data_IF_245124268394
#
_entry.id   IF_245124268394
#
_cell.length_a   1.000
_cell.length_b   1.000
_cell.length_c   1.000
_cell.angle_alpha   90.00
_cell.angle_beta   90.00
_cell.angle_gamma   90.00
#
_symmetry.space_group_name_H-M   'P 1'
#
loop_
_entity.id
_entity.type
_entity.pdbx_description
1 polymer ?
#
# COMPACT_ATOMS: atom_id res chain seq x y z
N UNK A 1 72.28 -2.75 21.72
CA UNK A 1 70.46 -2.45 22.33
C UNK A 1 70.35 -1.82 21.13
N UNK A 2 69.65 -2.58 20.01
CA UNK A 2 68.99 -2.32 19.38
C UNK A 2 67.06 -2.04 19.86
N UNK A 3 66.42 -1.17 19.58
CA UNK A 3 65.56 -0.59 19.93
C UNK A 3 64.30 -1.27 18.53
N UNK A 4 63.47 -2.07 18.92
CA UNK A 4 62.78 -2.81 17.90
C UNK A 4 61.18 -1.43 17.83
N UNK A 5 61.52 -0.82 16.75
CA UNK A 5 60.08 0.24 16.71
C UNK A 5 58.86 -0.81 16.30
N UNK A 6 58.10 -1.44 17.00
CA UNK A 6 56.43 -1.58 17.14
C UNK A 6 55.30 -0.76 16.43
N UNK A 7 55.20 -0.51 14.52
CA UNK A 7 54.37 0.19 14.22
C UNK A 7 52.66 -0.43 14.37
N UNK A 8 52.04 -0.12 14.90
CA UNK A 8 50.94 -0.52 15.05
C UNK A 8 49.53 0.14 14.39
N UNK A 9 49.40 -0.53 13.22
CA UNK A 9 48.45 -0.20 11.90
C UNK A 9 47.60 -0.43 12.40
N UNK A 10 46.50 1.15 12.74
CA UNK A 10 45.23 1.33 12.62
C UNK A 10 44.53 1.47 11.68
N UNK A 11 43.81 -0.27 11.45
CA UNK A 11 42.85 -0.13 10.30
C UNK A 11 41.71 0.46 10.64
N UNK A 12 41.32 1.62 10.12
CA UNK A 12 40.03 2.33 10.33
C UNK A 12 38.70 1.70 9.31
N UNK A 13 38.34 0.42 9.96
CA UNK A 13 36.84 0.03 9.44
C UNK A 13 35.95 1.41 9.65
N UNK A 14 35.66 1.95 8.18
CA UNK A 14 34.42 3.10 7.56
C UNK A 14 33.52 2.31 7.36
N UNK A 15 32.50 2.17 8.94
CA UNK A 15 31.45 1.39 8.59
C UNK A 15 30.17 2.52 7.21
N UNK A 16 29.62 2.20 6.49
CA UNK A 16 29.45 2.75 5.53
C UNK A 16 28.09 2.44 5.96
N UNK A 17 27.34 4.05 6.56
CA UNK A 17 25.88 4.31 6.92
C UNK A 17 25.04 4.49 5.59
N UNK A 18 24.48 3.32 5.53
CA UNK A 18 23.45 3.36 4.00
C UNK A 18 22.49 4.43 4.39
N UNK A 19 22.52 5.13 4.08
CA UNK A 19 21.32 6.35 3.93
C UNK A 19 20.39 6.04 4.09
N UNK A 20 19.34 5.74 4.81
CA UNK A 20 17.83 5.80 4.26
C UNK A 20 17.49 6.91 3.79
N UNK A 21 16.13 6.53 2.58
CA UNK A 21 15.81 7.46 1.82
C UNK A 21 14.03 7.61 2.53
N UNK A 22 14.00 8.45 2.94
CA UNK A 22 12.26 8.51 3.23
C UNK A 22 10.95 9.39 2.22
N UNK A 23 10.24 8.93 2.02
CA UNK A 23 8.92 9.29 1.03
C UNK A 23 7.90 9.48 1.25
N UNK A 24 7.03 10.62 1.09
CA UNK A 24 5.93 10.78 2.10
C UNK A 24 5.03 10.78 0.39
N UNK A 25 3.55 10.30 0.65
CA UNK A 25 2.54 10.33 -0.03
C UNK A 25 2.12 11.26 -0.82
N UNK A 26 2.46 11.93 -1.97
CA UNK A 26 1.65 12.97 -2.35
C UNK A 26 0.06 12.58 -2.76
N UNK A 27 -0.61 13.15 -1.38
CA UNK A 27 -2.07 12.88 -1.27
C UNK A 27 -3.24 13.35 -2.50
N UNK A 28 -2.68 14.62 -3.15
CA UNK A 28 -3.94 14.93 -4.60
C UNK A 28 -2.93 14.55 -5.88
N UNK A 29 -2.26 13.45 -6.16
CA UNK A 29 -1.89 12.75 -7.03
C UNK A 29 -1.38 11.37 -6.87
N UNK A 30 -2.39 11.12 -5.91
CA UNK A 30 -2.76 9.46 -5.60
C UNK A 30 -4.18 9.16 -5.64
N UNK A 31 -4.37 8.04 -6.13
CA UNK A 31 -5.93 7.55 -6.10
C UNK A 31 -5.61 6.15 -4.85
N UNK A 32 -6.38 6.11 -3.75
CA UNK A 32 -6.31 3.98 -3.25
C UNK A 32 -7.71 3.76 -3.81
N UNK A 33 -7.72 2.90 -4.84
CA UNK A 33 -9.33 2.80 -5.42
C UNK A 33 -9.30 1.57 -5.70
N UNK A 34 -10.67 0.71 -5.67
CA UNK A 34 -11.16 -0.60 -5.44
C UNK A 34 -12.14 -1.00 -6.42
N UNK A 35 -12.24 -2.11 -6.75
CA UNK A 35 -13.64 -2.59 -7.96
C UNK A 35 -14.00 -3.82 -7.05
N UNK A 36 -15.55 -3.83 -7.42
CA UNK A 36 -16.14 -5.59 -6.94
C UNK A 36 -17.42 -6.08 -8.17
N UNK A 37 -17.50 -6.65 -8.47
CA UNK A 37 -18.11 -7.41 -9.38
C UNK A 37 -20.42 -7.16 -8.77
N UNK A 38 -20.75 -6.93 -9.19
CA UNK A 38 -22.42 -6.37 -8.94
C UNK A 38 -23.18 -7.13 -9.94
N UNK A 39 -23.85 -8.21 -9.44
CA UNK A 39 -25.01 -8.80 -10.02
C UNK A 39 -24.32 -9.87 -10.92
N UNK A 40 -22.85 -9.82 -11.16
CA UNK A 40 -22.17 -10.79 -11.96
C UNK A 40 -22.17 -10.32 -13.30
N UNK A 41 -22.64 -8.74 -13.75
CA UNK A 41 -22.97 -8.20 -14.90
C UNK A 41 -21.87 -7.02 -14.87
N UNK A 42 -21.71 -6.49 -13.84
CA UNK A 42 -21.41 -5.24 -13.82
C UNK A 42 -20.05 -4.85 -12.80
N UNK A 43 -19.30 -3.70 -12.19
CA UNK A 43 -18.26 -3.35 -11.68
C UNK A 43 -18.83 -2.14 -10.76
N UNK A 44 -18.89 -2.30 -9.45
CA UNK A 44 -18.81 -1.25 -8.56
C UNK A 44 -17.48 -0.62 -8.29
N UNK A 45 -17.41 0.38 -8.62
CA UNK A 45 -15.66 1.22 -8.14
C UNK A 45 -16.24 2.27 -7.22
N UNK A 46 -14.68 1.93 -6.63
CA UNK A 46 -14.88 3.13 -5.30
C UNK A 46 -13.94 3.31 -4.73
N UNK A 47 -13.30 4.50 -3.83
CA UNK A 47 -12.13 5.01 -3.50
C UNK A 47 -12.07 5.44 -2.06
N UNK A 48 -11.21 5.23 -1.77
CA UNK A 48 -10.57 6.25 -0.07
C UNK A 48 -10.17 7.32 -0.15
N UNK A 49 -10.60 8.20 0.09
CA UNK A 49 -10.38 10.12 0.08
C UNK A 49 -8.97 10.09 0.87
N UNK A 50 -8.99 9.88 1.72
CA UNK A 50 -8.49 9.83 3.41
C UNK A 50 -6.89 8.97 3.69
N UNK A 51 -6.37 8.97 3.20
CA UNK A 51 -4.96 7.76 3.71
C UNK A 51 -3.65 8.55 3.79
N UNK A 52 -2.65 7.93 4.56
CA UNK A 52 -1.71 8.34 4.88
C UNK A 52 -0.23 7.55 5.00
N UNK A 53 0.97 7.99 5.20
CA UNK A 53 1.86 6.45 5.05
C UNK A 53 3.50 7.12 4.99
N UNK A 54 4.42 5.89 5.06
CA UNK A 54 5.59 6.25 4.55
C UNK A 54 6.32 5.23 4.40
N UNK A 55 7.20 5.48 3.14
CA UNK A 55 8.38 4.65 2.30
C UNK A 55 9.55 5.17 2.54
N UNK A 56 10.70 4.07 3.13
CA UNK A 56 11.62 3.99 3.39
C UNK A 56 12.11 3.33 2.28
N UNK A 57 13.21 3.30 1.74
CA UNK A 57 14.11 2.66 0.94
C UNK A 57 15.76 2.93 1.16
N UNK A 58 16.31 1.81 1.36
CA UNK A 58 17.82 1.71 1.09
C UNK A 58 18.57 2.11 0.32
N UNK A 59 18.42 2.47 -0.98
CA UNK A 59 18.45 2.55 -2.30
C UNK A 59 17.66 2.89 -2.74
N UNK A 60 18.16 3.79 -4.13
CA UNK A 60 16.85 4.31 -4.97
C UNK A 60 16.10 3.03 -6.15
N UNK A 61 16.46 2.03 -5.67
CA UNK A 61 16.05 1.10 -6.38
C UNK A 61 14.22 -0.10 -5.71
N UNK A 62 13.96 1.21 -4.50
CA UNK A 62 12.95 0.81 -4.00
C UNK A 62 12.66 -0.75 -3.93
N UNK A 63 14.15 -1.62 -4.09
CA UNK A 63 13.94 -2.67 -3.67
C UNK A 63 14.15 -2.69 -2.02
N UNK A 64 13.79 -3.72 -0.91
CA UNK A 64 13.29 -4.13 0.22
C UNK A 64 12.77 -2.78 1.14
N UNK A 65 11.93 -1.85 0.26
CA UNK A 65 11.35 -1.14 0.79
C UNK A 65 10.54 -1.03 1.94
N UNK A 66 10.65 -0.68 3.29
CA UNK A 66 9.91 -0.61 4.76
C UNK A 66 8.82 0.45 4.19
N UNK A 67 7.59 -0.17 4.21
CA UNK A 67 6.08 0.76 3.77
C UNK A 67 5.18 0.50 5.36
N UNK A 68 4.55 1.58 5.59
CA UNK A 68 3.49 1.56 6.50
C UNK A 68 2.41 2.59 5.56
N UNK A 69 1.46 1.87 5.96
CA UNK A 69 0.12 2.94 5.23
C UNK A 69 -1.36 2.37 5.65
N UNK A 70 -1.75 3.93 5.83
CA UNK A 70 -2.95 3.34 6.52
C UNK A 70 -4.15 4.26 5.65
N UNK A 71 -5.21 4.05 6.06
CA UNK A 71 -6.34 3.96 5.07
C UNK A 71 -7.54 4.86 5.95
N UNK A 72 -8.46 5.64 5.99
CA UNK A 72 -9.21 6.20 6.89
C UNK A 72 -10.54 5.61 6.32
N UNK A 73 -11.19 4.63 6.61
CA UNK A 73 -12.36 3.29 6.57
C UNK A 73 -13.89 4.89 5.98
N UNK A 74 -13.51 5.33 7.06
CA UNK A 74 -14.62 6.44 6.32
C UNK A 74 -14.57 7.25 5.57
N UNK A 75 -13.90 7.80 4.72
CA UNK A 75 -13.09 8.35 3.93
C UNK A 75 -14.05 7.37 2.23
N UNK A 76 -14.28 6.37 2.41
CA UNK A 76 -15.30 5.62 1.05
C UNK A 76 -16.32 6.09 0.26
N UNK A 77 -15.88 6.43 -0.46
CA UNK A 77 -16.37 6.80 -1.94
C UNK A 77 -16.77 6.26 -2.64
N UNK A 78 -18.03 5.37 -2.94
CA UNK A 78 -18.63 5.03 -4.89
C UNK A 78 -19.18 5.62 -5.19
N UNK A 79 -19.28 7.14 -5.49
CA UNK A 79 -20.14 7.91 -5.90
C UNK A 79 -22.41 7.38 -5.55
N UNK A 80 -21.97 7.51 -4.49
CA UNK A 80 -23.77 6.84 -3.77
C UNK A 80 -23.75 6.92 -2.13
N UNK A 81 -24.08 8.11 -1.87
CA UNK A 81 -23.94 8.24 -0.24
C UNK A 81 -25.12 6.92 0.51
N UNK A 82 -25.61 5.97 -0.14
CA UNK A 82 -26.63 5.00 0.53
C UNK A 82 -25.89 3.90 0.76
N UNK A 83 -24.81 3.85 -0.43
CA UNK A 83 -23.68 2.35 -0.71
C UNK A 83 -22.50 2.52 0.45
N UNK A 84 -21.95 4.18 0.57
CA UNK A 84 -20.94 4.34 1.30
C UNK A 84 -21.34 4.48 2.57
N UNK A 85 -22.68 4.63 3.36
CA UNK A 85 -23.18 4.58 4.43
C UNK A 85 -23.42 3.23 5.02
N UNK A 86 -23.69 2.17 3.70
CA UNK A 86 -24.26 1.14 4.54
C UNK A 86 -22.70 0.42 4.38
N UNK A 87 -21.39 0.65 3.66
CA UNK A 87 -20.37 0.40 3.49
C UNK A 87 -19.59 1.04 4.77
N UNK A 88 -19.90 1.72 5.40
CA UNK A 88 -19.51 2.16 6.84
C UNK A 88 -20.19 1.69 7.82
N UNK A 89 -21.03 1.11 7.64
CA UNK A 89 -22.07 -0.12 8.31
C UNK A 89 -21.33 -1.05 9.45
N UNK A 90 -21.58 -2.16 10.46
CA UNK A 90 -21.36 -3.13 10.51
C UNK A 90 -21.05 -4.82 9.60
N UNK A 91 -21.94 -3.97 9.00
CA UNK A 91 -22.33 -5.21 8.00
C UNK A 91 -21.05 -4.96 7.34
N UNK A 92 -20.14 -4.29 7.17
CA UNK A 92 -19.08 -4.20 6.29
C UNK A 92 -18.11 -3.71 7.14
N UNK A 93 -16.84 -2.37 6.96
CA UNK A 93 -15.96 -2.11 7.68
C UNK A 93 -16.06 -1.62 8.77
N UNK A 94 -17.62 -1.14 9.67
CA UNK A 94 -17.66 -1.14 10.75
C UNK A 94 -16.75 0.18 11.50
N UNK A 95 -16.99 1.04 10.48
CA UNK A 95 -15.76 2.61 10.52
C UNK A 95 -15.94 2.87 11.89
N UNK A 96 -16.93 2.97 12.83
CA UNK A 96 -17.15 3.35 13.89
C UNK A 96 -16.34 2.90 15.10
N UNK A 97 -16.19 1.72 14.95
CA UNK A 97 -15.61 0.64 15.98
C UNK A 97 -14.21 0.81 15.25
N UNK A 98 -13.83 0.56 14.05
CA UNK A 98 -12.70 0.09 13.14
C UNK A 98 -12.27 0.95 12.40
N UNK A 99 -11.68 2.29 12.21
CA UNK A 99 -12.08 3.56 11.67
C UNK A 99 -10.60 3.91 10.68
N UNK A 100 -9.87 2.91 10.96
CA UNK A 100 -8.79 2.43 9.86
C UNK A 100 -8.34 1.00 9.91
N UNK A 101 -7.68 1.17 8.33
CA UNK A 101 -7.34 0.05 7.21
C UNK A 101 -5.85 0.29 7.51
N UNK A 102 -5.04 -0.89 7.69
CA UNK A 102 -3.32 -0.94 8.41
C UNK A 102 -2.79 -1.57 7.22
N UNK A 103 -1.79 -1.18 6.70
CA UNK A 103 -0.89 -2.52 5.70
C UNK A 103 0.70 -2.22 6.22
N UNK A 104 1.31 -2.95 6.27
CA UNK A 104 2.75 -3.24 6.45
C UNK A 104 3.68 -4.01 5.81
N UNK A 105 4.36 -3.35 4.85
CA UNK A 105 4.93 -4.48 3.85
C UNK A 105 6.49 -5.51 4.90
N UNK A 106 6.47 -6.56 4.17
CA UNK A 106 7.27 -7.05 4.82
C UNK A 106 8.10 -7.69 3.80
N UNK A 107 7.75 -7.50 2.65
CA UNK A 107 9.14 -7.44 1.20
C UNK A 107 8.44 -6.74 -0.13
N UNK A 108 9.48 -6.13 -0.50
CA UNK A 108 9.27 -5.52 -1.84
C UNK A 108 10.16 -6.14 -2.86
N UNK A 109 10.30 -7.13 -3.88
CA UNK A 109 11.43 -7.54 -4.22
C UNK A 109 10.98 -7.77 -5.59
N UNK A 110 12.24 -6.82 -6.59
CA UNK A 110 12.31 -6.86 -7.85
C UNK A 110 11.89 -8.21 -8.67
N UNK A 111 10.98 -8.26 -9.59
CA UNK A 111 10.54 -9.44 -10.36
C UNK A 111 10.77 -9.49 -12.01
N UNK A 112 10.91 -7.88 -12.62
CA UNK A 112 11.25 -7.46 -13.70
C UNK A 112 11.84 -6.14 -13.84
N UNK A 113 11.70 -5.43 -15.53
CA UNK A 113 12.10 -4.09 -15.33
C UNK A 113 10.57 -3.03 -14.85
N UNK A 114 11.43 -2.13 -13.77
CA UNK A 114 10.10 -1.40 -13.29
C UNK A 114 8.96 -2.37 -12.66
N UNK A 115 8.99 -3.90 -12.45
CA UNK A 115 7.50 -4.61 -11.66
C UNK A 115 8.39 -5.05 -10.08
N UNK A 116 7.73 -5.09 -9.69
CA UNK A 116 8.28 -5.50 -7.82
C UNK A 116 6.83 -6.32 -7.76
N UNK A 117 6.78 -7.37 -6.48
CA UNK A 117 6.48 -7.82 -6.15
C UNK A 117 6.48 -7.89 -4.51
N UNK A 118 5.25 -6.84 -4.21
CA UNK A 118 5.06 -6.13 -2.63
C UNK A 118 4.01 -7.08 -1.53
N UNK A 119 4.79 -7.75 -0.68
CA UNK A 119 4.41 -8.50 -0.05
C UNK A 119 3.82 -7.99 1.65
N UNK A 120 2.69 -8.32 2.25
CA UNK A 120 2.90 -7.69 3.41
C UNK A 120 1.77 -8.12 4.20
N UNK A 121 1.33 -7.11 5.64
CA UNK A 121 -0.11 -7.86 6.54
C UNK A 121 -0.63 -6.65 5.99
N UNK A 122 -2.00 -6.97 5.96
CA UNK A 122 -2.89 -6.16 5.39
C UNK A 122 -3.97 -6.56 6.69
N UNK A 123 -4.36 -5.10 7.47
CA UNK A 123 -5.47 -5.22 8.56
C UNK A 123 -6.63 -4.32 8.07
N UNK A 124 -7.86 -5.25 8.25
CA UNK A 124 -9.47 -4.38 8.16
C UNK A 124 -10.24 -4.68 9.26
N UNK A 125 -10.53 -4.31 9.85
CA UNK A 125 -10.94 -4.18 10.88
C UNK A 125 -9.94 -4.79 12.17
N UNK A 126 -10.26 -6.16 12.69
CA UNK A 126 -9.60 -6.14 13.54
C UNK A 126 -8.78 -7.99 13.36
N UNK A 127 -9.24 -7.92 11.71
CA UNK A 127 -8.16 -9.01 11.23
C UNK A 127 -7.42 -8.42 10.47
N UNK A 128 -6.08 -9.36 10.30
CA UNK A 128 -5.23 -9.01 9.60
C UNK A 128 -4.68 -10.25 8.73
N UNK A 129 -3.60 -10.28 7.82
CA UNK A 129 -4.12 -11.49 6.46
C UNK A 129 -2.77 -10.94 5.58
N UNK A 130 -1.72 -11.90 5.58
CA UNK A 130 -1.13 -11.29 4.54
C UNK A 130 -1.42 -10.79 3.63
N UNK A 131 -0.95 -10.16 2.54
CA UNK A 131 -1.13 -10.42 0.76
C UNK A 131 -0.62 -9.94 0.14
N UNK A 132 -0.80 -10.25 -0.79
CA UNK A 132 0.83 -9.96 -2.50
C UNK A 132 -0.24 -9.19 -3.48
N UNK A 133 1.00 -8.27 -3.69
CA UNK A 133 0.32 -6.87 -4.32
C UNK A 133 1.24 -6.88 -5.79
N UNK A 134 1.13 -6.44 -6.67
CA UNK A 134 1.83 -6.24 -8.06
C UNK A 134 1.80 -4.75 -7.98
N UNK A 135 3.68 -4.36 -8.57
CA UNK A 135 3.98 -3.01 -8.64
C UNK A 135 4.62 -2.55 -9.96
N UNK A 136 4.03 -1.66 -9.84
CA UNK A 136 4.91 -1.28 -11.15
C UNK A 136 5.67 0.42 -10.78
N UNK A 137 6.61 0.74 -10.63
CA UNK A 137 7.39 1.99 -11.20
C UNK A 137 7.35 2.34 -12.40
N UNK A 138 6.36 3.36 -12.35
CA UNK A 138 6.12 4.17 -13.22
C UNK A 138 7.13 5.25 -14.52
N UNK A 139 8.18 5.56 -13.53
CA UNK A 139 9.48 6.38 -13.18
C UNK A 139 10.05 7.16 -12.29
N UNK A 140 10.97 7.72 -11.97
CA UNK A 140 11.23 8.77 -10.99
C UNK A 140 11.61 9.76 -11.71
N UNK A 141 11.51 11.38 -11.49
CA UNK A 141 11.70 12.25 -12.04
C UNK A 141 11.76 13.16 -11.14
N UNK A 142 12.80 14.33 -11.38
CA UNK A 142 12.47 15.88 -10.85
C UNK A 142 11.46 16.71 -11.31
N UNK A 143 10.52 17.11 -10.10
CA UNK A 143 9.73 18.48 -11.08
C UNK A 143 10.09 19.56 -11.08
N UNK A 144 9.39 20.96 -12.02
CA UNK A 144 9.80 22.07 -11.76
C UNK A 144 10.42 22.69 -10.75
N UNK A 145 10.10 22.01 -9.55
CA UNK A 145 10.21 23.18 -8.16
C UNK A 145 11.67 21.92 -7.82
N UNK A 146 12.08 21.05 -8.44
CA UNK A 146 13.31 20.51 -7.65
C UNK A 146 13.21 18.90 -7.09
N UNK A 147 11.74 18.73 -6.58
CA UNK A 147 11.52 18.18 -5.93
C UNK A 147 11.27 16.71 -6.79
N UNK A 148 12.54 15.44 -6.22
CA UNK A 148 12.44 13.89 -6.43
C UNK A 148 11.04 13.13 -6.24
N UNK A 149 10.37 12.71 -7.07
CA UNK A 149 9.14 12.36 -7.36
C UNK A 149 9.41 10.49 -8.11
N UNK A 150 8.71 9.88 -7.18
CA UNK A 150 8.35 8.53 -7.79
C UNK A 150 6.96 7.95 -8.05
N UNK A 151 6.51 7.49 -9.25
CA UNK A 151 4.90 7.37 -9.50
C UNK A 151 4.72 5.92 -9.79
N UNK A 152 3.68 4.81 -8.75
CA UNK A 152 3.65 3.52 -9.31
C UNK A 152 1.93 3.25 -9.92
N UNK A 153 1.77 2.08 -10.00
CA UNK A 153 0.79 1.61 -10.43
C UNK A 153 0.54 0.17 -9.44
N UNK A 154 -0.52 -0.23 -8.43
CA UNK A 154 -0.07 -1.31 -7.76
C UNK A 154 -1.63 -1.70 -8.00
N UNK A 155 -1.49 -3.14 -8.17
CA UNK A 155 -2.39 -3.89 -8.53
C UNK A 155 -2.50 -4.95 -7.38
N UNK A 156 -4.17 -5.98 -7.41
CA UNK A 156 -4.37 -6.79 -6.46
C UNK A 156 -5.60 -7.05 -6.24
N UNK A 157 -5.70 -8.35 -5.32
CA UNK A 157 -6.95 -8.68 -5.33
C UNK A 157 -7.22 -9.45 -3.54
N UNK A 158 -8.54 -9.17 -2.94
CA UNK A 158 -8.05 -10.02 -1.75
C UNK A 158 -9.63 -10.47 -1.76
N UNK A 159 -10.08 -11.46 -0.77
CA UNK A 159 -11.51 -12.32 -0.50
C UNK A 159 -11.70 -11.24 1.00
N UNK A 160 -12.82 -10.45 0.27
CA UNK A 160 -13.87 -9.47 1.91
C UNK A 160 -13.64 -10.29 2.64
N UNK A 161 -14.58 -11.92 2.95
CA UNK A 161 -14.79 -12.43 3.70
C UNK A 161 -13.68 -12.89 4.87
N UNK A 162 -12.81 -13.16 4.06
CA UNK A 162 -11.62 -13.06 4.94
C UNK A 162 -11.32 -11.98 5.95
N UNK A 163 -11.50 -11.10 5.76
CA UNK A 163 -11.31 -9.81 6.98
C UNK A 163 -12.59 -9.37 7.07
N UNK A 164 -14.03 -10.35 7.32
CA UNK A 164 -14.77 -10.28 8.05
C UNK A 164 -16.29 -9.74 7.85
N UNK A 165 -15.87 -9.41 6.36
CA UNK A 165 -16.61 -8.25 6.11
C UNK A 165 -17.96 -9.02 4.99
N UNK A 166 -18.74 -9.42 5.81
CA UNK A 166 -19.79 -10.58 5.34
C UNK A 166 -20.78 -10.71 4.60
N UNK A 167 -21.34 -9.47 4.81
CA UNK A 167 -22.38 -8.71 4.31
C UNK A 167 -22.80 -9.77 2.78
N UNK A 168 -23.92 -10.58 2.41
CA UNK A 168 -24.27 -11.15 1.53
C UNK A 168 -25.53 -11.60 1.10
N UNK A 169 -25.91 -10.75 0.08
CA UNK A 169 -27.45 -11.21 -0.09
C UNK A 169 -27.06 -12.03 -1.38
N UNK A 170 -27.80 -13.08 -1.31
CA UNK A 170 -27.99 -13.77 -2.66
C UNK A 170 -29.56 -13.76 -3.73
N UNK A 171 -28.96 -13.78 -5.07
CA UNK A 171 -30.33 -13.17 -6.18
C UNK A 171 -31.06 -14.84 -6.20
N UNK A 172 -32.32 -14.82 -6.19
CA UNK A 172 -33.15 -15.61 -6.76
C UNK A 172 -33.22 -17.12 -7.64
N UNK A 173 -31.92 -15.95 -8.44
CA UNK A 173 -31.43 -16.77 -9.91
C UNK A 173 -30.06 -17.33 -9.53
N UNK A 174 -29.89 -17.45 -8.34
CA UNK A 174 -28.63 -18.31 -7.98
C UNK A 174 -27.39 -16.71 -8.23
N UNK A 175 -25.88 -16.49 -7.29
CA UNK A 175 -25.46 -15.69 -7.37
C UNK A 175 -25.35 -15.00 -6.21
N UNK A 176 -24.20 -14.48 -5.92
CA UNK A 176 -24.50 -13.11 -4.81
C UNK A 176 -24.46 -11.93 -5.71
N UNK A 177 -25.10 -11.00 -4.72
CA UNK A 177 -25.24 -9.51 -5.44
C UNK A 177 -24.07 -9.21 -5.32
N UNK A 178 -23.17 -8.83 -4.54
CA UNK A 178 -21.56 -8.82 -4.83
C UNK A 178 -20.94 -9.82 -4.54
N UNK A 179 -19.53 -9.93 -5.27
CA UNK A 179 -18.22 -10.52 -4.86
C UNK A 179 -17.87 -10.65 -3.90
N UNK A 180 -17.10 -11.81 -3.90
CA UNK A 180 -16.62 -11.80 -2.44
C UNK A 180 -14.89 -11.18 -2.95
N UNK A 181 -14.26 -11.47 -4.15
CA UNK A 181 -13.09 -10.66 -4.68
C UNK A 181 -13.68 -9.53 -4.67
N UNK A 182 -12.46 -8.71 -4.19
CA UNK A 182 -11.81 -6.96 -4.43
C UNK A 182 -10.71 -6.74 -5.15
N UNK A 183 -11.11 -6.16 -6.41
CA UNK A 183 -10.08 -5.87 -6.96
C UNK A 183 -9.26 -4.51 -6.37
N UNK A 184 -8.20 -4.22 -6.48
CA UNK A 184 -7.17 -3.02 -5.78
C UNK A 184 -6.28 -2.26 -6.96
N UNK A 185 -6.89 -1.14 -7.29
CA UNK A 185 -6.06 -0.75 -8.23
C UNK A 185 -5.61 0.64 -7.25
N UNK A 186 -4.43 0.82 -7.31
CA UNK A 186 -4.41 2.12 -6.68
C UNK A 186 -3.00 3.01 -7.69
N UNK A 187 -3.01 4.44 -7.64
CA UNK A 187 -1.77 5.05 -8.80
C UNK A 187 -1.27 5.51 -7.13
N UNK A 188 -0.23 5.99 -7.05
CA UNK A 188 0.72 6.39 -6.15
C UNK A 188 1.81 7.68 -6.43
N UNK A 189 1.84 8.73 -6.18
CA UNK A 189 3.01 9.29 -5.87
C UNK A 189 3.30 9.56 -5.30
N UNK A 190 5.10 9.48 -4.71
CA UNK A 190 5.43 9.61 -3.73
C UNK A 190 6.83 11.16 -3.80
N UNK A 191 7.14 11.90 -3.10
CA UNK A 191 7.85 12.52 -3.00
C UNK A 191 8.74 12.26 -2.22
N UNK A 192 10.29 12.70 -2.44
CA UNK A 192 11.12 12.06 -1.67
C UNK A 192 11.74 13.63 -0.55
N UNK A 193 11.76 12.87 0.86
CA UNK A 193 11.92 14.03 1.52
C UNK A 193 13.29 14.26 1.78
N UNK A 194 13.71 15.62 2.25
CA UNK A 194 14.94 16.42 2.19
C UNK A 194 15.90 15.87 3.53
#
# INVERSE_FOLDING_TARGET
>A
MKMLKFFVLFVFFAVSANAQTKWSFDKSHSNVGFSVTHLVISEVEGRFGSFDGTVTTKSDAFEDSEIEFKVDVNSVNTDNSKRDEHLRSDDFFNAEKYPSMIFKSTSMKKVGDNRYKLKGNLTIRDITKPIELDVKLNGVIKDPRGNTKAGFKISGSLDRFDFGLKWNSLMEVGGAVVSKTVTLNLNVELKKES
#
